data_IF_830579155731
#
_entry.id   IF_830579155731
#
_cell.length_a   1.000
_cell.length_b   1.000
_cell.length_c   1.000
_cell.angle_alpha   90.00
_cell.angle_beta   90.00
_cell.angle_gamma   90.00
#
_symmetry.space_group_name_H-M   'P 1'
#
loop_
_entity.id
_entity.type
_entity.pdbx_description
1 polymer ?
#
# COMPACT_ATOMS: atom_id res chain seq x y z
N UNK A 1 -17.54 9.72 5.47
CA UNK A 1 -16.62 10.47 6.18
C UNK A 1 -17.46 11.28 7.60
N UNK A 2 -16.75 10.97 8.38
CA UNK A 2 -17.01 11.09 9.86
C UNK A 2 -16.52 12.21 10.64
N UNK A 3 -17.03 12.66 11.74
CA UNK A 3 -16.62 13.86 12.51
C UNK A 3 -16.38 13.17 13.72
N UNK A 4 -16.02 13.89 14.37
CA UNK A 4 -15.54 14.01 16.03
C UNK A 4 -16.59 13.67 16.52
N UNK A 5 -16.62 12.32 17.19
CA UNK A 5 -17.80 12.27 18.12
C UNK A 5 -18.99 11.18 17.24
N UNK A 6 -18.10 10.61 15.67
CA UNK A 6 -19.35 9.46 15.38
C UNK A 6 -20.10 9.83 14.18
N UNK A 7 -20.63 10.94 14.06
CA UNK A 7 -21.21 11.81 13.30
C UNK A 7 -21.42 12.05 12.14
N UNK A 8 -22.16 11.80 11.29
CA UNK A 8 -22.15 11.86 9.36
C UNK A 8 -22.20 13.70 9.36
N UNK A 9 -21.62 13.93 8.59
CA UNK A 9 -21.25 15.18 7.74
C UNK A 9 -21.94 15.30 7.02
N UNK A 10 -23.52 16.64 7.28
CA UNK A 10 -24.01 17.11 5.98
C UNK A 10 -23.68 18.35 5.39
N UNK A 11 -23.63 18.56 4.51
CA UNK A 11 -23.13 19.82 3.69
C UNK A 11 -24.52 20.50 3.00
N UNK A 12 -24.62 21.99 3.09
CA UNK A 12 -25.48 22.93 1.99
C UNK A 12 -24.67 22.82 0.70
N UNK A 13 -25.86 22.63 0.01
CA UNK A 13 -25.47 22.72 -1.87
C UNK A 13 -25.34 24.42 -1.80
N UNK A 14 -24.84 24.41 -2.77
CA UNK A 14 -24.32 25.83 -3.08
C UNK A 14 -23.39 26.90 -2.33
N UNK A 15 -22.92 26.13 -1.20
CA UNK A 15 -22.41 27.16 0.32
C UNK A 15 -21.15 26.06 0.02
N UNK A 16 -19.82 27.09 -0.55
CA UNK A 16 -18.53 26.48 -0.51
C UNK A 16 -18.33 25.93 0.85
N UNK A 17 -17.38 25.27 0.92
CA UNK A 17 -16.99 24.10 2.23
C UNK A 17 -15.46 24.60 2.46
N UNK A 18 -14.74 24.91 3.32
CA UNK A 18 -13.49 24.99 3.58
C UNK A 18 -13.32 24.32 5.05
N UNK A 19 -12.07 23.84 4.98
CA UNK A 19 -11.46 22.69 5.93
C UNK A 19 -9.98 23.70 6.05
N UNK A 20 -10.09 23.50 7.52
CA UNK A 20 -8.74 24.45 8.09
C UNK A 20 -7.62 23.32 7.96
N UNK A 21 -6.52 23.27 8.60
CA UNK A 21 -5.66 22.47 8.59
C UNK A 21 -5.62 21.70 10.26
N UNK A 22 -6.35 21.95 10.76
CA UNK A 22 -6.57 20.99 11.82
C UNK A 22 -7.67 20.01 11.91
N UNK A 23 -8.39 20.31 10.57
CA UNK A 23 -9.70 19.54 10.30
C UNK A 23 -11.02 20.08 10.31
N UNK A 24 -10.84 21.30 11.38
CA UNK A 24 -12.45 21.79 11.25
C UNK A 24 -12.92 22.45 10.35
N UNK A 25 -14.43 22.05 9.78
CA UNK A 25 -15.02 22.14 8.41
C UNK A 25 -15.78 23.33 8.65
N UNK A 26 -16.11 23.95 7.93
CA UNK A 26 -17.08 25.71 7.62
C UNK A 26 -17.48 25.39 6.70
N UNK A 27 -18.79 26.10 6.59
CA UNK A 27 -19.88 26.52 5.13
C UNK A 27 -20.19 28.26 5.67
N UNK A 28 -20.11 29.10 4.78
CA UNK A 28 -20.59 30.53 5.35
C UNK A 28 -20.76 30.96 6.39
N UNK A 29 -19.17 30.64 7.17
CA UNK A 29 -18.71 31.02 8.60
C UNK A 29 -19.64 30.12 9.71
N UNK A 30 -20.35 29.25 9.31
CA UNK A 30 -20.95 28.39 10.40
C UNK A 30 -20.02 27.17 10.56
N UNK A 31 -19.75 26.70 11.59
CA UNK A 31 -18.91 25.62 12.09
C UNK A 31 -19.86 24.03 11.33
N UNK A 32 -19.27 23.25 10.96
CA UNK A 32 -19.94 22.12 10.81
C UNK A 32 -19.35 20.55 11.61
N UNK A 33 -18.32 21.17 12.40
CA UNK A 33 -17.51 20.05 12.73
C UNK A 33 -15.98 19.55 12.76
N UNK A 34 -15.12 18.70 12.99
CA UNK A 34 -13.90 18.20 13.15
C UNK A 34 -13.58 16.79 12.09
N UNK A 35 -12.82 16.79 11.56
CA UNK A 35 -12.61 15.51 10.71
C UNK A 35 -12.39 14.82 11.50
N UNK A 36 -12.41 13.37 11.92
CA UNK A 36 -12.14 12.51 12.68
C UNK A 36 -10.79 11.58 12.02
N UNK A 37 -9.76 12.28 12.21
CA UNK A 37 -8.66 11.29 12.13
C UNK A 37 -7.81 10.17 13.36
N UNK A 38 -7.60 9.18 12.78
CA UNK A 38 -7.15 8.54 13.58
C UNK A 38 -6.05 7.65 12.91
N UNK A 39 -5.01 7.55 13.77
CA UNK A 39 -3.97 6.44 13.76
C UNK A 39 -4.36 5.14 13.75
N UNK A 40 -3.80 4.05 13.63
CA UNK A 40 -3.72 2.65 13.51
C UNK A 40 -2.11 2.06 14.14
N UNK A 41 -1.98 1.06 15.35
CA UNK A 41 -0.76 0.60 14.97
C UNK A 41 -0.66 -0.62 14.28
N UNK A 42 0.49 -1.05 14.18
CA UNK A 42 1.03 -1.90 12.86
C UNK A 42 0.06 -3.29 12.82
N UNK A 43 -0.21 -3.66 11.67
CA UNK A 43 -1.08 -5.43 11.57
C UNK A 43 -2.61 -4.77 12.28
N UNK A 44 -3.07 -4.08 12.24
CA UNK A 44 -4.20 -3.39 12.89
C UNK A 44 -5.15 -3.62 11.71
N UNK A 45 -4.82 -3.33 10.26
CA UNK A 45 -5.42 -2.88 9.01
C UNK A 45 -5.12 -3.97 8.07
N UNK A 46 -6.31 -4.28 7.50
CA UNK A 46 -6.60 -5.18 6.13
C UNK A 46 -6.88 -4.35 5.20
N UNK A 47 -6.02 -4.47 4.13
CA UNK A 47 -6.21 -3.24 2.72
C UNK A 47 -7.91 -4.55 1.96
N UNK A 48 -8.82 -3.77 1.49
CA UNK A 48 -9.67 -4.08 1.25
C UNK A 48 -10.00 -4.09 -0.39
N UNK A 49 -8.96 -3.36 -0.68
CA UNK A 49 -8.49 -2.97 -2.26
C UNK A 49 -8.62 -1.28 -2.42
N UNK A 50 -8.09 -0.89 -3.93
CA UNK A 50 -7.69 0.08 -3.88
C UNK A 50 -7.29 1.10 -2.94
N UNK A 51 -7.84 2.32 -2.42
CA UNK A 51 -6.87 2.91 -1.48
C UNK A 51 -7.76 2.53 -0.20
N UNK A 52 -8.64 1.81 0.12
CA UNK A 52 -9.46 1.45 1.42
C UNK A 52 -8.70 0.24 2.31
N UNK A 53 -8.76 0.75 3.52
CA UNK A 53 -8.12 0.04 4.13
C UNK A 53 -9.67 -0.40 5.47
N UNK A 54 -9.59 -1.26 6.11
CA UNK A 54 -10.69 -2.01 7.14
C UNK A 54 -9.80 -2.66 8.34
N UNK A 55 -10.05 -2.09 9.69
CA UNK A 55 -9.79 -2.18 11.10
C UNK A 55 -9.83 -3.53 11.13
N UNK A 56 -9.34 -4.62 11.22
CA UNK A 56 -9.90 -5.74 11.35
C UNK A 56 -9.46 -6.39 12.67
N UNK A 57 -8.56 -6.01 13.65
CA UNK A 57 -8.33 -6.63 15.15
C UNK A 57 -8.72 -5.32 15.47
N UNK A 58 -9.91 -5.41 16.46
CA UNK A 58 -10.59 -4.74 17.66
C UNK A 58 -9.87 -4.73 18.56
N UNK A 59 -9.26 -5.35 19.09
CA UNK A 59 -7.96 -5.25 20.09
C UNK A 59 -6.97 -4.16 20.30
N UNK A 60 -6.71 -3.74 18.68
CA UNK A 60 -5.92 -2.90 18.36
C UNK A 60 -6.17 -1.28 18.06
N UNK A 61 -6.72 -0.92 19.08
CA UNK A 61 -7.94 0.27 19.19
C UNK A 61 -7.30 1.62 18.02
N UNK A 62 -7.74 2.17 17.34
CA UNK A 62 -7.70 3.28 17.17
C UNK A 62 -7.21 4.45 18.14
N UNK A 63 -5.64 4.90 17.93
CA UNK A 63 -4.70 5.86 18.36
C UNK A 63 -4.79 7.97 17.95
N UNK A 64 -4.97 8.47 18.68
CA UNK A 64 -5.11 9.96 18.35
C UNK A 64 -3.94 10.63 17.40
N UNK A 65 -4.05 11.36 17.08
CA UNK A 65 -3.09 11.87 15.89
C UNK A 65 -2.77 13.31 16.24
N UNK A 66 -2.27 13.56 16.74
CA UNK A 66 -2.40 15.37 17.55
C UNK A 66 -1.57 16.19 16.59
N UNK A 67 -0.70 15.65 15.61
CA UNK A 67 0.59 16.18 14.83
C UNK A 67 -0.10 16.11 12.92
N UNK A 68 -1.01 16.01 13.33
CA UNK A 68 -1.77 15.53 11.65
C UNK A 68 -2.44 17.00 11.49
N UNK A 69 -1.61 17.40 9.74
CA UNK A 69 -2.37 18.19 9.69
C UNK A 69 -3.58 18.19 8.28
N UNK A 70 -4.71 18.85 8.19
CA UNK A 70 -5.30 18.33 6.79
C UNK A 70 -5.31 19.42 5.63
N UNK A 71 -4.78 19.66 4.34
CA UNK A 71 -4.78 20.51 3.31
C UNK A 71 -5.59 20.37 2.31
N UNK A 72 -6.74 21.23 2.34
CA UNK A 72 -7.34 21.43 1.15
C UNK A 72 -7.10 21.62 0.17
N UNK A 73 -7.51 21.24 -1.15
CA UNK A 73 -7.43 20.97 -2.59
C UNK A 73 -5.95 20.13 -2.76
N UNK A 74 -5.32 19.76 -1.87
CA UNK A 74 -4.00 19.00 -2.40
C UNK A 74 -4.38 17.35 -2.20
N UNK A 75 -3.89 16.67 -3.28
CA UNK A 75 -4.29 14.90 -3.30
C UNK A 75 -2.79 14.20 -2.62
N UNK A 76 -2.85 13.40 -2.15
CA UNK A 76 -1.63 12.09 -1.54
C UNK A 76 -1.06 11.56 -3.08
N UNK A 77 -0.16 11.43 -3.08
CA UNK A 77 0.58 10.99 -4.11
C UNK A 77 1.48 9.17 -4.10
N UNK A 78 1.33 8.70 -4.88
CA UNK A 78 2.26 7.63 -4.24
C UNK A 78 3.58 7.94 -3.63
N UNK A 79 3.84 7.17 -2.78
CA UNK A 79 5.32 7.03 -2.40
C UNK A 79 6.13 5.98 -2.86
N UNK A 80 5.93 5.51 -4.66
CA UNK A 80 6.93 4.92 -5.18
C UNK A 80 7.45 5.39 -6.56
N UNK A 81 8.53 5.26 -6.68
CA UNK A 81 9.27 5.64 -7.97
C UNK A 81 8.89 4.48 -9.35
N UNK A 82 8.34 4.58 -10.27
CA UNK A 82 8.09 3.96 -11.14
C UNK A 82 9.53 3.57 -12.02
N UNK A 83 10.30 3.92 -12.22
CA UNK A 83 11.70 4.33 -12.69
C UNK A 83 12.30 2.97 -12.07
N UNK A 84 12.62 3.12 -10.92
CA UNK A 84 13.27 2.53 -9.96
C UNK A 84 12.55 1.32 -9.55
N UNK A 85 11.29 1.04 -9.56
CA UNK A 85 10.66 -0.46 -9.66
C UNK A 85 10.64 -1.01 -10.90
N UNK A 86 10.58 -0.26 -11.95
CA UNK A 86 11.18 -1.24 -13.49
C UNK A 86 12.88 -2.07 -13.21
N UNK A 87 13.49 -0.72 -13.01
CA UNK A 87 14.79 -1.71 -12.72
C UNK A 87 15.20 -3.13 -12.03
N UNK A 88 14.23 -2.89 -10.89
CA UNK A 88 14.35 -3.77 -9.81
C UNK A 88 13.78 -4.85 -10.80
N UNK A 89 12.67 -4.64 -11.16
CA UNK A 89 12.10 -5.84 -11.85
C UNK A 89 12.66 -6.26 -13.04
N UNK A 90 13.51 -5.75 -13.83
CA UNK A 90 14.88 -6.33 -14.46
C UNK A 90 15.70 -7.34 -13.88
N UNK A 91 16.60 -6.32 -12.85
CA UNK A 91 17.48 -7.47 -11.91
C UNK A 91 16.48 -8.53 -11.76
N UNK A 92 15.80 -8.33 -11.77
CA UNK A 92 14.70 -9.97 -10.43
C UNK A 92 14.75 -10.61 -11.95
N UNK A 93 14.26 -10.25 -12.58
CA UNK A 93 14.53 -11.32 -14.12
C UNK A 93 15.78 -11.80 -14.98
N UNK A 94 16.65 -10.95 -14.52
CA UNK A 94 17.92 -11.62 -14.56
C UNK A 94 18.28 -12.55 -13.72
N UNK A 95 18.17 -12.42 -12.83
CA UNK A 95 18.46 -13.49 -11.63
C UNK A 95 17.95 -15.03 -12.16
N UNK A 96 16.50 -14.70 -12.25
CA UNK A 96 15.86 -15.71 -12.89
C UNK A 96 16.13 -16.50 -13.95
N UNK A 97 16.74 -16.08 -15.27
CA UNK A 97 17.22 -16.11 -16.02
C UNK A 97 18.58 -16.90 -16.07
N UNK A 98 19.50 -16.41 -15.24
CA UNK A 98 20.75 -16.97 -14.96
C UNK A 98 20.59 -18.14 -13.90
N UNK A 99 19.46 -18.24 -12.75
CA UNK A 99 18.94 -19.72 -12.33
C UNK A 99 18.65 -20.88 -13.54
N UNK A 100 17.82 -20.16 -14.33
CA UNK A 100 17.14 -21.28 -15.78
C UNK A 100 18.58 -21.67 -16.42
N UNK A 101 19.37 -21.11 -16.55
CA UNK A 101 20.58 -21.72 -17.33
C UNK A 101 21.48 -22.66 -16.63
N UNK A 102 21.87 -22.38 -14.94
CA UNK A 102 22.25 -23.31 -14.30
C UNK A 102 21.57 -24.45 -13.71
N UNK A 103 20.39 -24.41 -13.91
CA UNK A 103 19.33 -25.57 -14.20
C UNK A 103 19.40 -26.70 -15.54
N UNK A 104 19.78 -25.67 -16.43
CA UNK A 104 19.72 -26.25 -17.99
C UNK A 104 21.12 -26.97 -17.44
N UNK A 105 22.34 -26.55 -17.28
CA UNK A 105 23.74 -26.63 -17.23
C UNK A 105 23.27 -28.14 -16.76
N UNK A 106 23.09 -28.00 -15.61
CA UNK A 106 22.97 -29.43 -14.61
C UNK A 106 22.53 -30.48 -14.69
N UNK A 107 21.43 -30.17 -15.28
CA UNK A 107 20.29 -31.07 -16.62
C UNK A 107 20.92 -31.68 -17.43
N UNK A 108 21.71 -31.04 -18.61
CA UNK A 108 22.38 -31.37 -19.82
C UNK A 108 24.07 -32.35 -18.69
N UNK A 109 24.81 -31.72 -17.42
CA UNK A 109 25.68 -32.76 -17.26
C UNK A 109 25.38 -34.30 -16.69
N UNK A 110 24.12 -33.99 -16.11
CA UNK A 110 23.58 -35.14 -15.53
C UNK A 110 23.44 -36.00 -16.45
N UNK A 111 22.81 -35.74 -17.87
CA UNK A 111 22.27 -36.77 -18.92
C UNK A 111 23.32 -37.44 -19.52
N UNK A 112 24.83 -36.35 -19.50
CA UNK A 112 26.24 -36.42 -19.65
C UNK A 112 26.55 -37.91 -19.34
N UNK A 113 26.60 -37.71 -17.39
CA UNK A 113 27.09 -38.83 -16.76
C UNK A 113 26.42 -40.11 -16.85
N UNK A 114 24.82 -40.19 -16.93
CA UNK A 114 24.19 -41.49 -17.50
C UNK A 114 25.08 -41.94 -18.56
N UNK A 115 25.02 -41.31 -19.77
CA UNK A 115 25.25 -42.10 -20.96
C UNK A 115 26.74 -42.56 -20.97
N UNK A 116 27.43 -41.90 -20.24
CA UNK A 116 29.07 -42.43 -20.05
C UNK A 116 29.07 -43.82 -19.59
N UNK A 117 28.47 -44.01 -18.03
CA UNK A 117 28.43 -45.08 -17.19
C UNK A 117 27.34 -45.94 -18.26
N UNK A 118 26.02 -45.87 -18.63
CA UNK A 118 25.78 -46.59 -19.34
C UNK A 118 26.78 -47.58 -21.02
N UNK A 119 27.76 -46.80 -21.29
CA UNK A 119 28.68 -47.22 -22.11
C UNK A 119 30.09 -48.01 -21.71
N UNK A 120 30.35 -47.79 -20.50
CA UNK A 120 31.08 -48.86 -19.73
C UNK A 120 30.25 -50.05 -19.23
N UNK A 121 29.09 -50.15 -18.79
CA UNK A 121 28.76 -51.83 -18.40
C UNK A 121 28.23 -52.29 -19.28
N UNK A 122 28.43 -52.12 -20.88
CA UNK A 122 28.25 -52.86 -22.04
C UNK A 122 29.37 -53.73 -22.55
#
# INVERSE_FOLDING_TARGET
MRLVGGTPLTIQPGVALNISTDGNLTQGGVSLGRLDVVGFPEGALDKQGATLFRHSDPAKAAIPVPATEVHQGKLEGANVSAPESAARLVNLMRQFESLQRAITMGGEMNRKAIDELARVGS
#
